data_IF_571228487620
#
_entry.id   IF_571228487620
#
_cell.length_a   1.000
_cell.length_b   1.000
_cell.length_c   1.000
_cell.angle_alpha   90.00
_cell.angle_beta   90.00
_cell.angle_gamma   90.00
#
_symmetry.space_group_name_H-M   'P 1'
#
loop_
_entity.id
_entity.type
_entity.pdbx_description
1 polymer ?
#
# COMPACT_ATOMS: atom_id res chain seq x y z
N UNK A 1 8.15 13.77 31.79
CA UNK A 1 8.45 13.02 31.35
C UNK A 1 7.77 12.66 29.57
N UNK A 2 8.65 13.13 28.83
CA UNK A 2 8.46 13.66 27.70
C UNK A 2 8.32 12.50 26.60
N UNK A 3 7.22 11.99 26.19
CA UNK A 3 6.70 11.17 24.86
C UNK A 3 7.51 11.09 23.62
N UNK A 4 8.45 10.84 23.98
CA UNK A 4 9.67 10.63 22.57
C UNK A 4 8.50 10.47 21.40
N UNK A 5 8.68 11.76 20.64
CA UNK A 5 8.27 11.65 19.31
C UNK A 5 8.52 10.85 18.30
N UNK A 6 8.37 9.81 17.91
CA UNK A 6 8.49 9.05 17.00
C UNK A 6 8.28 9.22 15.57
N UNK A 7 8.59 10.11 15.38
CA UNK A 7 9.15 11.12 14.09
C UNK A 7 8.31 10.48 13.08
N UNK A 8 7.24 11.04 12.76
CA UNK A 8 7.08 10.45 11.29
C UNK A 8 7.57 10.96 10.52
N UNK A 9 8.83 10.59 9.60
CA UNK A 9 8.74 10.63 8.75
C UNK A 9 7.62 11.53 7.38
N UNK A 10 8.23 13.02 7.23
CA UNK A 10 7.50 14.24 6.32
C UNK A 10 7.10 13.07 5.58
N UNK A 11 5.92 13.69 4.67
CA UNK A 11 5.27 13.48 3.53
C UNK A 11 6.04 13.52 2.45
N UNK A 12 7.50 15.12 2.25
CA UNK A 12 8.45 15.04 1.59
C UNK A 12 9.76 14.21 1.63
N UNK A 13 9.78 13.70 3.03
CA UNK A 13 11.10 12.85 3.47
C UNK A 13 10.13 11.58 3.21
N UNK A 14 9.55 11.19 3.00
CA UNK A 14 8.57 9.96 2.72
C UNK A 14 8.27 9.80 0.83
N UNK A 15 8.30 11.02 0.23
CA UNK A 15 8.27 10.73 -1.60
C UNK A 15 10.44 11.26 -1.41
N UNK A 16 11.08 12.00 -0.68
CA UNK A 16 12.55 12.11 -1.60
C UNK A 16 13.24 10.72 -1.16
N UNK A 17 12.90 10.51 0.31
CA UNK A 17 13.97 9.32 0.55
C UNK A 17 13.80 8.32 -0.05
N UNK A 18 12.23 7.54 0.05
CA UNK A 18 11.46 6.19 0.26
C UNK A 18 10.86 6.08 -0.94
N UNK A 19 11.07 7.38 -2.16
CA UNK A 19 10.25 6.96 -3.64
C UNK A 19 8.56 7.17 -3.07
N UNK A 20 7.65 7.30 -1.76
CA UNK A 20 6.63 7.18 -1.81
C UNK A 20 5.64 8.09 -2.18
N UNK A 21 5.41 8.41 -3.24
CA UNK A 21 4.06 9.45 -3.84
C UNK A 21 3.06 9.61 -3.15
N UNK A 22 2.47 8.29 -2.68
CA UNK A 22 1.51 8.50 -2.27
C UNK A 22 1.44 7.84 -1.31
N UNK A 23 1.31 8.39 0.07
CA UNK A 23 1.62 7.43 1.53
C UNK A 23 0.01 6.68 2.02
N UNK A 24 -1.34 6.96 1.27
CA UNK A 24 -2.60 6.41 1.96
C UNK A 24 -2.27 5.24 0.83
N UNK A 25 -2.03 5.06 -0.57
CA UNK A 25 -1.77 3.59 -0.96
C UNK A 25 -1.22 2.98 -0.42
N UNK A 26 0.19 3.78 0.08
CA UNK A 26 1.35 2.71 0.33
C UNK A 26 0.53 2.37 1.28
N UNK A 27 0.37 2.78 2.59
CA UNK A 27 -0.60 2.33 4.35
C UNK A 27 -1.57 1.46 3.64
N UNK A 28 -2.81 1.59 2.61
CA UNK A 28 -3.10 0.78 1.97
C UNK A 28 -2.85 -0.84 1.71
N UNK A 29 -1.66 -0.56 1.14
CA UNK A 29 -0.23 -1.92 0.76
C UNK A 29 -0.07 -2.71 2.07
N UNK A 30 0.14 -1.84 2.81
CA UNK A 30 0.77 -2.83 4.17
C UNK A 30 -0.23 -3.11 4.97
N UNK A 31 -1.42 -2.65 5.06
CA UNK A 31 -2.75 -3.20 5.50
C UNK A 31 -3.31 -4.90 4.68
N UNK A 32 -3.29 -4.84 3.36
CA UNK A 32 -3.44 -5.64 2.43
C UNK A 32 -2.39 -6.39 2.97
N UNK A 33 -0.64 -6.67 2.67
CA UNK A 33 0.50 -6.98 3.07
C UNK A 33 0.14 -8.18 4.52
N UNK A 34 -0.26 -6.91 5.79
CA UNK A 34 -0.73 -7.38 6.69
C UNK A 34 -1.65 -8.55 6.43
N UNK A 35 -2.80 -8.62 6.08
CA UNK A 35 -3.78 -9.64 6.16
C UNK A 35 -3.14 -10.68 5.36
N UNK A 36 -2.77 -10.28 4.32
CA UNK A 36 -1.65 -11.85 3.56
C UNK A 36 -0.75 -12.57 4.35
N UNK A 37 0.07 -11.67 4.84
CA UNK A 37 0.64 -12.94 6.00
C UNK A 37 0.54 -12.92 7.41
N UNK A 38 -0.88 -12.21 7.61
CA UNK A 38 -1.79 -13.19 9.04
C UNK A 38 -0.41 -12.25 10.21
N UNK A 39 -0.04 -10.94 9.37
CA UNK A 39 1.02 -10.72 10.66
C UNK A 39 0.85 -9.11 10.88
N UNK A 40 1.37 -8.52 11.89
CA UNK A 40 1.35 -7.00 11.86
C UNK A 40 2.88 -6.53 11.25
N UNK A 41 2.61 -5.34 10.44
CA UNK A 41 3.52 -5.46 9.31
C UNK A 41 3.84 -3.69 9.95
N UNK A 42 4.88 -3.03 10.37
CA UNK A 42 5.13 -1.72 10.91
C UNK A 42 5.04 -0.80 8.99
N UNK A 43 4.59 -0.28 9.06
CA UNK A 43 4.98 0.71 7.64
C UNK A 43 6.50 1.38 7.56
N UNK A 44 6.85 1.74 8.82
CA UNK A 44 7.98 2.15 8.54
C UNK A 44 9.47 1.75 7.90
N UNK A 45 9.23 0.44 8.05
CA UNK A 45 10.29 -0.47 7.63
C UNK A 45 10.25 -1.20 6.40
N UNK A 46 10.19 0.22 5.56
CA UNK A 46 10.19 0.28 4.52
C UNK A 46 10.81 -1.05 3.39
N UNK A 47 12.00 -1.50 3.58
CA UNK A 47 12.54 -2.29 2.88
C UNK A 47 12.47 -3.16 3.68
N UNK A 48 11.75 -3.45 4.45
CA UNK A 48 10.97 -4.71 5.31
C UNK A 48 9.77 -4.88 4.24
N UNK A 49 9.30 -4.18 4.68
CA UNK A 49 7.69 -4.14 3.71
C UNK A 49 7.85 -4.13 2.32
N UNK A 50 8.42 -3.65 1.39
CA UNK A 50 9.47 -4.50 -0.05
C UNK A 50 9.10 -5.40 0.18
N UNK A 51 10.34 -6.00 0.73
CA UNK A 51 11.05 -7.40 0.86
C UNK A 51 9.41 -8.39 0.94
N UNK A 52 9.07 -8.34 1.89
CA UNK A 52 8.02 -8.74 2.48
C UNK A 52 6.47 -9.75 0.97
N UNK A 53 6.28 -7.41 0.56
CA UNK A 53 5.31 -7.67 -0.30
C UNK A 53 6.28 -8.77 -1.92
N UNK A 54 7.18 -8.52 -1.92
CA UNK A 54 7.69 -9.71 -3.15
C UNK A 54 7.55 -11.10 -3.02
N UNK A 55 7.60 -11.23 -1.36
CA UNK A 55 7.70 -12.73 -0.86
C UNK A 55 6.59 -13.44 -0.62
N UNK A 56 5.59 -12.44 -0.61
CA UNK A 56 3.65 -12.69 -0.42
C UNK A 56 3.58 -13.63 -1.71
N UNK A 57 3.09 -15.12 -1.14
CA UNK A 57 2.52 -16.09 -2.24
C UNK A 57 0.73 -16.83 -1.42
N UNK A 58 0.52 -16.47 0.08
CA UNK A 58 -0.51 -17.01 0.39
C UNK A 58 -1.75 -16.85 -0.14
N UNK A 59 -2.15 -15.59 -0.92
CA UNK A 59 -3.33 -15.19 -1.27
C UNK A 59 -3.13 -15.43 -2.82
N UNK A 60 -2.52 -16.02 -3.33
CA UNK A 60 -2.58 -16.13 -4.55
C UNK A 60 -1.90 -15.07 -5.28
N UNK A 61 -1.19 -15.08 -6.99
CA UNK A 61 -0.37 -13.76 -7.74
C UNK A 61 -1.55 -12.69 -7.62
N UNK A 62 -3.02 -12.92 -7.81
CA UNK A 62 -3.84 -11.56 -8.31
C UNK A 62 -3.30 -10.69 -6.43
N UNK A 63 -3.49 -11.22 -5.56
CA UNK A 63 -3.67 -10.60 -4.32
C UNK A 63 -2.05 -9.94 -4.23
N UNK A 64 -1.21 -10.68 -4.58
CA UNK A 64 0.34 -10.06 -4.53
C UNK A 64 0.56 -9.25 -5.50
N UNK A 65 -0.03 -9.40 -6.58
CA UNK A 65 0.09 -7.96 -7.80
C UNK A 65 0.03 -6.87 -6.95
N UNK A 66 -1.90 -7.21 -6.90
CA UNK A 66 -2.64 -6.20 -5.90
C UNK A 66 -1.61 -5.33 -4.48
N UNK A 67 -0.86 -5.99 -4.06
CA UNK A 67 -0.54 -5.24 -2.81
C UNK A 67 0.74 -4.67 -3.58
N UNK A 68 1.69 -5.63 -4.29
CA UNK A 68 2.66 -4.63 -5.40
C UNK A 68 2.32 -3.52 -5.96
N UNK A 69 1.21 -3.30 -6.32
CA UNK A 69 0.72 -2.62 -7.04
C UNK A 69 0.57 -1.27 -6.22
N UNK A 70 -0.25 -1.26 -4.80
CA UNK A 70 -0.12 -0.41 -3.96
C UNK A 70 1.23 0.25 -3.56
N UNK A 71 2.08 -0.71 -3.19
CA UNK A 71 3.41 -0.15 -2.24
C UNK A 71 4.29 -0.01 -3.60
N UNK A 72 4.21 0.00 -4.57
CA UNK A 72 5.10 0.64 -5.48
C UNK A 72 4.00 2.07 -6.14
N UNK A 73 2.92 2.41 -5.55
CA UNK A 73 2.37 2.99 -6.67
C UNK A 73 2.36 4.57 -6.89
N UNK A 74 2.86 4.98 -8.09
CA UNK A 74 2.51 6.41 -8.42
C UNK A 74 1.10 6.42 -9.17
N UNK A 75 0.10 6.26 -8.99
CA UNK A 75 -0.87 6.78 -10.02
C UNK A 75 -0.68 7.79 -10.95
N UNK A 76 -0.06 8.84 -10.68
CA UNK A 76 0.14 10.32 -11.50
C UNK A 76 -0.79 10.71 -11.21
N UNK A 77 -2.03 10.71 -10.24
CA UNK A 77 -3.14 11.51 -9.64
C UNK A 77 -2.71 13.29 -8.91
N UNK A 78 -2.66 13.74 -9.33
CA UNK A 78 -2.12 14.83 -8.78
C UNK A 78 -2.62 14.86 -7.10
N UNK A 79 -1.15 14.73 -6.06
CA UNK A 79 -1.23 14.92 -4.67
C UNK A 79 -2.60 14.62 -3.81
N UNK A 80 -3.06 13.79 -4.38
CA UNK A 80 -4.29 13.16 -2.95
C UNK A 80 -3.41 12.99 -1.56
N UNK A 81 -3.74 12.96 -1.06
CA UNK A 81 -3.30 13.23 0.93
C UNK A 81 -4.46 11.88 0.89
N UNK A 82 -5.41 11.88 0.90
CA UNK A 82 -6.54 11.42 1.15
C UNK A 82 -7.73 10.39 0.22
N UNK A 83 -8.47 9.72 0.37
CA UNK A 83 -9.52 8.87 0.11
C UNK A 83 -10.51 9.57 -0.25
N UNK A 84 -10.89 10.87 -0.16
CA UNK A 84 -11.92 11.42 -0.20
C UNK A 84 -11.71 12.17 -1.62
N UNK A 85 -11.10 12.01 -2.36
CA UNK A 85 -10.59 12.38 -3.82
C UNK A 85 -11.03 10.97 -4.43
N UNK A 86 -12.34 11.52 -5.59
CA UNK A 86 -12.85 10.21 -6.64
C UNK A 86 -12.09 9.60 -7.34
N UNK A 87 -11.28 10.68 -7.92
CA UNK A 87 -10.19 10.41 -8.70
C UNK A 87 -9.39 8.85 -8.12
N UNK A 88 -8.75 9.08 -7.10
CA UNK A 88 -8.26 8.30 -6.01
C UNK A 88 -8.67 6.92 -5.80
N UNK A 89 -10.23 6.74 -5.63
CA UNK A 89 -11.22 6.12 -5.41
C UNK A 89 -11.47 5.52 -6.64
N UNK A 90 -11.34 5.67 -7.89
CA UNK A 90 -11.78 4.99 -8.83
C UNK A 90 -10.58 4.29 -9.12
N UNK A 91 -9.51 4.70 -9.02
CA UNK A 91 -8.45 4.51 -9.84
C UNK A 91 -8.05 3.17 -8.80
N UNK A 92 -8.08 2.78 -7.31
CA UNK A 92 -7.98 1.83 -6.65
C UNK A 92 -8.71 1.00 -7.07
N UNK A 93 -10.42 1.12 -7.11
CA UNK A 93 -11.50 0.17 -7.38
C UNK A 93 -11.16 -0.11 -9.07
N UNK A 94 -10.09 0.15 -9.67
CA UNK A 94 -10.36 -0.38 -11.10
C UNK A 94 -9.10 -1.18 -11.14
N UNK A 95 -7.90 -0.71 -10.25
CA UNK A 95 -6.77 -1.31 -10.59
C UNK A 95 -6.24 -2.41 -8.85
N UNK A 96 -6.70 -2.23 -8.21
CA UNK A 96 -6.99 -3.48 -6.85
C UNK A 96 -8.57 -3.99 -6.83
N UNK A 97 -9.44 -3.87 -6.25
CA UNK A 97 -10.65 -4.08 -6.17
C UNK A 97 -11.17 -4.81 -6.86
N UNK A 98 -11.47 -4.33 -8.09
CA UNK A 98 -12.07 -5.73 -9.33
C UNK A 98 -11.33 -6.29 -9.85
N UNK A 99 -9.61 -6.44 -10.28
CA UNK A 99 -9.06 -7.85 -10.26
C UNK A 99 -9.50 -8.77 -9.67
N UNK A 100 -9.45 -8.20 -8.16
CA UNK A 100 -9.48 -9.14 -6.51
C UNK A 100 -10.97 -9.93 -7.00
N UNK A 101 -11.79 -9.31 -7.23
CA UNK A 101 -13.09 -9.72 -7.10
C UNK A 101 -13.29 -10.57 -8.68
N UNK A 102 -12.82 -10.33 -9.96
CA UNK A 102 -12.66 -11.20 -10.65
C UNK A 102 -12.25 -12.60 -10.71
N UNK A 103 -11.47 -12.54 -10.04
CA UNK A 103 -10.96 -13.38 -10.06
C UNK A 103 -11.35 -14.82 -8.62
N UNK A 104 -12.53 -13.82 -7.29
CA UNK A 104 -13.01 -14.64 -6.48
C UNK A 104 -13.78 -15.58 -7.25
N UNK A 105 -14.73 -15.05 -8.51
CA UNK A 105 -15.93 -15.74 -9.15
C UNK A 105 -15.76 -16.95 -9.97
N UNK A 106 -14.12 -17.39 -9.37
CA UNK A 106 -13.93 -19.03 -10.03
C UNK A 106 -13.90 -19.95 -9.29
N UNK A 107 -15.03 -20.20 -8.69
CA UNK A 107 -14.97 -21.35 -7.50
C UNK A 107 -16.34 -22.11 -8.18
#
# INVERSE_FOLDING_TARGET
MDIEDGSVASEEELRETYGIQNQVLYRLGVALLSIGLWAKIDWREFAAVRRKARALDSLGGAYRKAVERLIWANFNVAAPTNLDSEDLRKEIIQTVICPLEKKAKRR
#
